data_IF_801305340226
#
_entry.id   IF_801305340226
#
_cell.length_a   1.000
_cell.length_b   1.000
_cell.length_c   1.000
_cell.angle_alpha   90.00
_cell.angle_beta   90.00
_cell.angle_gamma   90.00
#
_symmetry.space_group_name_H-M   'P 1'
#
loop_
_entity.id
_entity.type
_entity.pdbx_description
1 polymer ?
#
# COMPACT_ATOMS: atom_id res chain seq x y z
N UNK A 1 -12.18 1.75 -23.39
CA UNK A 1 -12.12 3.27 -23.04
C UNK A 1 -12.42 2.76 -22.21
N UNK A 2 -11.70 3.12 -20.70
CA UNK A 2 -12.62 2.73 -19.41
C UNK A 2 -13.01 4.01 -18.52
N UNK A 3 -13.81 4.08 -18.56
CA UNK A 3 -14.61 4.64 -17.44
C UNK A 3 -14.55 4.97 -16.35
N UNK A 4 -14.30 6.06 -15.44
CA UNK A 4 -13.84 5.91 -13.92
C UNK A 4 -14.82 7.24 -13.41
N UNK A 5 -15.61 6.45 -13.30
CA UNK A 5 -17.00 7.21 -12.64
C UNK A 5 -16.72 7.40 -11.16
N UNK A 6 -16.66 8.50 -10.55
CA UNK A 6 -16.42 8.60 -9.14
C UNK A 6 -15.36 7.96 -8.21
N UNK A 7 -14.31 7.38 -8.92
CA UNK A 7 -13.51 6.54 -8.42
C UNK A 7 -12.09 7.05 -8.76
N UNK A 8 -11.74 8.10 -9.48
CA UNK A 8 -10.41 8.36 -10.04
C UNK A 8 -9.00 8.24 -9.14
N UNK A 9 -9.49 8.63 -7.77
CA UNK A 9 -8.58 8.57 -6.50
C UNK A 9 -8.69 7.17 -6.60
N UNK A 10 -9.42 6.25 -6.67
CA UNK A 10 -8.90 4.66 -5.91
C UNK A 10 -7.93 3.97 -7.86
N UNK A 11 -8.52 4.51 -8.46
CA UNK A 11 -7.84 3.83 -9.77
C UNK A 11 -6.50 4.27 -9.55
N UNK A 12 -6.30 5.48 -9.47
CA UNK A 12 -5.02 5.95 -9.35
C UNK A 12 -4.02 5.59 -8.02
N UNK A 13 -4.82 5.32 -7.24
CA UNK A 13 -3.79 4.61 -5.64
C UNK A 13 -3.97 3.12 -6.41
N UNK A 14 -4.81 2.12 -6.74
CA UNK A 14 -4.73 0.71 -7.29
C UNK A 14 -3.51 0.70 -8.23
N UNK A 15 -3.42 1.79 -9.05
CA UNK A 15 -2.49 1.76 -10.23
C UNK A 15 -1.05 1.93 -9.69
N UNK A 16 -0.83 3.20 -9.02
CA UNK A 16 0.48 3.53 -7.93
C UNK A 16 0.59 2.15 -6.97
N UNK A 17 0.34 1.19 -6.23
CA UNK A 17 0.13 0.47 -5.97
C UNK A 17 0.82 -1.03 -6.80
N UNK A 18 0.27 -1.52 -7.94
CA UNK A 18 0.38 -2.28 -8.74
C UNK A 18 1.94 -1.46 -9.39
N UNK A 19 2.19 -0.38 -10.13
CA UNK A 19 3.48 0.47 -10.05
C UNK A 19 4.68 -0.42 -9.34
N UNK A 20 4.70 0.40 -7.75
CA UNK A 20 4.78 0.08 -6.74
C UNK A 20 5.76 -1.55 -6.89
N UNK A 21 5.05 -2.43 -6.63
CA UNK A 21 5.15 -3.73 -6.48
C UNK A 21 5.64 -4.49 -7.40
N UNK A 22 5.57 -4.15 -8.56
CA UNK A 22 6.25 -4.53 -10.05
C UNK A 22 7.32 -3.91 -10.05
N UNK A 23 7.99 -2.24 -9.79
CA UNK A 23 9.34 -1.71 -10.14
C UNK A 23 9.78 -1.20 -9.34
N UNK A 24 8.56 -1.26 -7.85
CA UNK A 24 9.35 -0.36 -6.63
C UNK A 24 8.80 1.71 -6.86
N UNK A 25 9.17 1.98 -5.52
CA UNK A 25 9.05 3.50 -5.84
C UNK A 25 9.34 4.72 -6.38
N UNK A 26 10.85 4.29 -6.42
CA UNK A 26 11.43 4.47 -7.46
C UNK A 26 11.22 5.09 -8.36
N UNK A 27 10.47 4.21 -9.31
CA UNK A 27 10.14 4.19 -10.51
C UNK A 27 8.60 5.04 -10.63
N UNK A 28 7.95 5.23 -10.08
CA UNK A 28 6.43 5.96 -10.07
C UNK A 28 7.27 7.02 -9.98
N UNK A 29 6.09 7.98 -10.49
CA UNK A 29 5.80 9.33 -10.56
C UNK A 29 3.73 9.65 -11.04
N UNK A 30 3.48 11.25 -10.57
CA UNK A 30 2.48 11.13 -11.03
C UNK A 30 1.84 10.93 -12.54
N UNK A 31 3.13 11.27 -13.61
CA UNK A 31 2.90 10.97 -14.84
C UNK A 31 2.65 9.12 -14.87
N UNK A 32 3.52 8.77 -14.94
CA UNK A 32 3.79 7.11 -15.11
C UNK A 32 2.27 6.44 -14.53
N UNK A 33 1.52 6.86 -13.35
CA UNK A 33 0.33 7.03 -13.00
C UNK A 33 -0.69 6.91 -13.45
N UNK A 34 -0.57 8.12 -14.22
CA UNK A 34 -1.53 8.69 -15.41
C UNK A 34 -1.74 7.74 -16.37
N UNK A 35 -0.86 7.77 -16.98
CA UNK A 35 -0.58 6.54 -17.80
C UNK A 35 -1.13 4.86 -17.71
N UNK A 36 -0.18 4.49 -16.51
CA UNK A 36 -0.99 3.41 -15.89
C UNK A 36 -2.89 2.97 -15.87
N UNK A 37 -3.54 4.49 -15.53
CA UNK A 37 -4.53 4.31 -15.04
C UNK A 37 -5.47 4.85 -16.52
N UNK A 38 -4.60 4.86 -17.60
CA UNK A 38 -5.38 5.28 -18.63
C UNK A 38 -6.29 6.42 -18.90
N UNK A 39 -5.50 7.66 -17.98
CA UNK A 39 -6.33 8.85 -17.90
C UNK A 39 -5.04 10.00 -18.08
N UNK A 40 -5.61 11.33 -18.25
CA UNK A 40 -4.67 12.31 -18.82
C UNK A 40 -3.35 12.39 -17.75
N UNK A 41 -2.52 13.34 -17.86
CA UNK A 41 -1.06 13.29 -17.20
C UNK A 41 -1.58 14.53 -15.88
N UNK A 42 -3.05 15.27 -16.15
CA UNK A 42 -3.04 16.42 -15.33
C UNK A 42 -4.10 15.66 -14.27
N UNK A 43 -4.45 14.46 -14.35
CA UNK A 43 -5.81 14.11 -13.29
C UNK A 43 -4.97 13.89 -12.12
N UNK A 44 -4.18 13.05 -12.14
CA UNK A 44 -3.99 13.11 -10.72
C UNK A 44 -3.39 14.21 -9.79
N UNK A 45 -2.95 14.94 -9.97
CA UNK A 45 -3.28 16.49 -9.70
C UNK A 45 -4.63 16.74 -8.96
N UNK A 46 -5.73 16.28 -9.50
CA UNK A 46 -7.02 16.77 -8.54
C UNK A 46 -6.87 15.97 -7.28
N UNK A 47 -6.23 15.29 -7.39
CA UNK A 47 -5.91 13.98 -5.48
C UNK A 47 -5.05 14.33 -5.30
N UNK A 48 -3.88 14.62 -5.42
CA UNK A 48 -2.56 14.55 -4.64
C UNK A 48 -1.32 16.04 -5.62
N UNK A 49 -1.14 16.50 -4.55
CA UNK A 49 -0.27 17.09 -4.89
C UNK A 49 1.01 17.25 -5.00
N UNK A 50 1.37 16.33 -4.82
CA UNK A 50 2.83 15.86 -4.81
C UNK A 50 3.28 14.25 -4.74
N UNK A 51 4.22 13.73 -5.09
CA UNK A 51 4.18 12.27 -4.98
C UNK A 51 4.45 11.91 -4.13
N UNK A 52 4.94 12.70 -2.37
CA UNK A 52 5.14 12.08 -1.26
C UNK A 52 2.84 11.42 -1.00
N UNK A 53 2.78 12.52 -1.45
CA UNK A 53 0.95 12.34 -1.19
C UNK A 53 0.74 11.01 -1.48
N UNK A 54 0.98 10.40 -2.64
CA UNK A 54 0.24 9.34 -3.29
C UNK A 54 0.92 8.16 -2.48
N UNK A 55 2.64 8.30 -2.68
CA UNK A 55 3.38 7.13 -1.88
C UNK A 55 2.33 7.33 -0.36
N UNK A 56 2.34 8.19 -0.07
CA UNK A 56 1.27 8.10 1.37
C UNK A 56 0.67 6.84 1.52
N UNK A 57 -0.08 7.02 0.32
CA UNK A 57 -1.27 6.46 0.39
C UNK A 57 -0.98 4.82 0.22
N UNK A 58 0.00 4.85 -0.86
CA UNK A 58 0.56 3.03 -1.10
C UNK A 58 1.06 2.42 0.10
N UNK A 59 1.72 3.63 1.25
CA UNK A 59 2.40 2.65 2.18
C UNK A 59 1.07 2.64 3.11
N UNK A 60 0.29 3.62 3.05
CA UNK A 60 -0.99 3.18 3.88
C UNK A 60 -1.82 1.86 3.84
N UNK A 61 -2.17 1.67 2.18
CA UNK A 61 -2.31 0.42 2.16
C UNK A 61 -1.84 -0.78 2.08
N UNK A 62 -0.13 -0.67 2.21
CA UNK A 62 0.56 -2.04 2.44
C UNK A 62 0.36 -2.46 4.00
N UNK A 63 0.51 -1.21 4.92
CA UNK A 63 0.35 -1.50 6.15
C UNK A 63 -1.26 -2.15 6.53
N UNK A 64 -2.20 -1.51 6.01
CA UNK A 64 -3.76 -2.32 6.47
C UNK A 64 -4.14 -3.48 5.16
N UNK A 65 -3.11 -3.94 4.40
CA UNK A 65 -3.37 -5.49 4.07
C UNK A 65 -2.28 -6.25 4.70
N UNK A 66 -1.21 -5.77 5.16
CA UNK A 66 -0.54 -6.44 6.37
C UNK A 66 -1.10 -6.61 7.87
N UNK A 67 -1.97 -5.92 8.41
CA UNK A 67 -2.97 -6.10 9.43
C UNK A 67 -4.22 -6.99 8.63
N UNK A 68 -4.78 -7.02 7.97
CA UNK A 68 -5.45 -8.13 7.46
C UNK A 68 -5.23 -9.02 7.31
N UNK A 69 -3.98 -9.69 6.76
CA UNK A 69 -2.98 -10.49 6.66
C UNK A 69 -2.34 -11.27 7.91
N UNK A 70 -2.26 -10.61 9.33
CA UNK A 70 -2.05 -10.86 10.56
C UNK A 70 -3.18 -11.78 11.13
N UNK A 71 -4.47 -10.45 10.78
CA UNK A 71 -5.46 -10.93 11.37
C UNK A 71 -5.87 -12.27 10.95
N UNK A 72 -5.94 -12.16 9.53
CA UNK A 72 -6.54 -13.75 8.99
C UNK A 72 -5.33 -15.07 9.91
N UNK A 73 -4.46 -14.68 9.96
CA UNK A 73 -3.38 -15.82 10.13
C UNK A 73 -3.67 -16.17 11.95
N UNK A 74 -3.97 -15.15 12.58
CA UNK A 74 -3.94 -15.57 14.38
C UNK A 74 -5.34 -15.80 13.75
N UNK A 75 -6.83 -16.02 12.92
CA UNK A 75 -7.82 -16.51 13.40
C UNK A 75 -8.53 -17.79 12.31
N UNK A 76 -7.63 -18.40 12.12
CA UNK A 76 -7.63 -19.46 11.37
C UNK A 76 -8.14 -20.47 12.03
N UNK A 77 -8.37 -20.60 13.53
CA UNK A 77 -9.70 -21.70 13.93
C UNK A 77 -9.70 -21.16 15.78
N UNK A 78 -10.71 -21.12 16.00
CA UNK A 78 -10.96 -20.85 17.41
C UNK A 78 -9.98 -21.33 18.53
N UNK A 79 -9.50 -22.78 18.39
CA UNK A 79 -8.81 -23.80 19.12
C UNK A 79 -7.21 -22.76 19.65
N UNK A 80 -7.11 -22.23 18.31
CA UNK A 80 -4.89 -21.46 18.37
C UNK A 80 -5.18 -21.22 19.57
N UNK A 81 -3.97 -21.49 20.53
CA UNK A 81 -3.39 -20.86 21.31
C UNK A 81 -2.52 -19.82 21.25
N UNK A 82 -2.42 -19.28 21.95
CA UNK A 82 -1.74 -17.82 22.07
C UNK A 82 -0.43 -18.08 21.19
N UNK A 83 0.61 -19.28 21.91
CA UNK A 83 1.85 -19.58 20.54
C UNK A 83 1.49 -19.94 19.53
N UNK A 84 0.63 -20.30 19.04
CA UNK A 84 0.23 -20.95 17.47
C UNK A 84 0.05 -19.46 16.70
N UNK A 85 -1.24 -18.77 17.60
CA UNK A 85 -1.11 -17.17 16.80
C UNK A 85 0.17 -16.61 16.93
N UNK A 86 0.77 -16.53 17.86
CA UNK A 86 2.21 -15.55 17.33
C UNK A 86 3.01 -16.68 16.35
N UNK A 87 3.27 -18.10 16.58
CA UNK A 87 3.45 -18.02 15.13
C UNK A 87 3.24 -18.26 13.74
N UNK A 88 1.83 -18.12 13.53
CA UNK A 88 1.01 -17.84 12.12
C UNK A 88 1.31 -16.59 11.86
N UNK A 89 1.25 -15.64 13.09
CA UNK A 89 1.21 -14.08 12.82
C UNK A 89 2.69 -13.85 12.47
N UNK A 90 3.97 -14.45 12.87
CA UNK A 90 5.63 -14.34 12.34
C UNK A 90 5.47 -14.94 11.19
N UNK A 91 4.94 -15.99 10.49
CA UNK A 91 5.32 -16.61 9.01
C UNK A 91 4.41 -16.02 8.00
N UNK A 92 3.15 -15.58 8.59
CA UNK A 92 2.35 -14.23 7.73
C UNK A 92 3.38 -12.89 7.43
N UNK A 93 3.99 -12.79 8.49
CA UNK A 93 4.73 -11.47 8.25
C UNK A 93 5.63 -11.37 7.74
N UNK A 94 6.51 -12.26 7.71
CA UNK A 94 7.68 -13.01 6.73
C UNK A 94 7.73 -13.13 5.61
N UNK A 95 6.41 -13.56 5.03
CA UNK A 95 5.94 -14.01 3.58
C UNK A 95 5.32 -12.89 2.91
N UNK A 96 4.80 -11.84 3.88
CA UNK A 96 4.24 -10.67 3.10
C UNK A 96 5.64 -10.06 2.66
N UNK A 97 6.61 -9.63 3.48
CA UNK A 97 7.81 -9.12 3.00
C UNK A 97 8.73 -9.57 2.16
N UNK A 98 8.70 -11.30 2.34
CA UNK A 98 9.29 -11.95 0.74
C UNK A 98 8.34 -11.68 -0.86
N UNK A 99 7.27 -11.71 -0.18
CA UNK A 99 6.73 -11.99 -1.76
C UNK A 99 6.19 -10.28 -1.87
N UNK A 100 6.00 -9.08 -1.08
CA UNK A 100 5.72 -8.12 -1.39
C UNK A 100 7.08 -7.04 -1.62
N UNK A 101 8.10 -7.20 -1.27
CA UNK A 101 9.65 -6.55 -1.06
C UNK A 101 9.60 -5.20 -1.40
N UNK A 102 8.84 -4.74 -1.98
CA UNK A 102 9.16 -3.45 -2.66
C UNK A 102 8.23 -2.57 -2.22
N UNK A 103 6.85 -3.34 -1.87
CA UNK A 103 5.82 -2.49 -1.06
C UNK A 103 6.40 -2.36 0.86
N UNK A 104 6.71 -3.79 1.02
CA UNK A 104 7.49 -3.70 2.36
C UNK A 104 8.51 -2.48 2.58
N UNK A 105 9.30 -2.53 1.59
CA UNK A 105 10.47 -1.16 1.05
C UNK A 105 9.96 -0.01 1.71
N UNK A 106 9.15 0.56 0.81
CA UNK A 106 8.36 1.51 1.05
C UNK A 106 7.28 1.83 2.30
N UNK A 107 6.92 0.54 2.58
CA UNK A 107 6.19 0.86 3.80
C UNK A 107 7.33 1.26 5.19
N UNK A 108 8.39 1.07 5.13
CA UNK A 108 9.70 1.55 6.39
C UNK A 108 10.88 2.31 5.64
N UNK A 109 10.53 3.18 4.44
CA UNK A 109 11.35 4.06 3.93
C UNK A 109 11.02 5.30 4.52
N UNK A 110 12.15 5.71 4.88
CA UNK A 110 12.93 7.25 5.68
C UNK A 110 12.22 8.14 4.30
N UNK A 111 11.80 8.03 3.15
CA UNK A 111 11.47 9.01 2.22
C UNK A 111 9.84 9.69 2.46
N UNK A 112 9.09 8.69 3.57
CA UNK A 112 7.95 9.52 3.66
C UNK A 112 8.19 10.02 5.23
N UNK A 113 7.47 11.27 5.82
CA UNK A 113 7.78 11.25 7.23
C UNK A 113 6.33 11.33 7.51
N UNK A 114 6.28 10.20 8.41
CA UNK A 114 4.70 9.39 8.71
C UNK A 114 3.74 10.30 9.51
N UNK A 115 5.06 11.34 10.17
CA UNK A 115 4.00 12.12 11.12
C UNK A 115 3.36 13.51 10.07
N UNK A 116 3.80 13.66 8.64
CA UNK A 116 3.14 14.39 7.84
C UNK A 116 1.91 14.12 7.47
N UNK A 117 1.46 12.26 7.47
CA UNK A 117 0.44 11.79 7.37
C UNK A 117 -0.63 11.20 8.50
N UNK A 118 -1.30 11.82 9.42
CA UNK A 118 -1.79 11.35 10.25
C UNK A 118 -2.39 9.93 10.23
N UNK A 119 -3.20 9.28 9.07
CA UNK A 119 -3.76 8.48 8.04
C UNK A 119 -2.83 7.56 7.96
N UNK A 120 -1.56 7.81 7.49
CA UNK A 120 -0.90 6.58 7.58
C UNK A 120 0.17 6.02 8.59
N UNK A 121 0.42 7.19 9.69
CA UNK A 121 1.06 6.80 10.83
C UNK A 121 -0.14 5.75 11.80
N UNK A 122 -1.46 6.21 11.90
CA UNK A 122 -2.40 5.23 12.53
C UNK A 122 -2.45 4.09 11.93
N UNK A 123 -2.33 3.90 10.48
CA UNK A 123 -2.02 2.67 9.79
C UNK A 123 -0.91 1.76 10.56
N UNK A 124 0.19 2.38 10.30
CA UNK A 124 1.60 1.72 10.75
C UNK A 124 1.45 1.59 12.28
N UNK A 125 0.54 1.80 13.18
CA UNK A 125 0.11 1.71 14.49
C UNK A 125 0.08 0.17 14.95
#
# INVERSE_FOLDING_TARGET
MKYHHGNLKEELISSACNICEASGHDHMSLRSIAKEANVSQTAPYRHFKTKEDLLAEVSKRGFEKLAEILNQASSQNENMTAKERFIEMGIAYVKFGLERKNTYDLMHSPIIDKTDFPELLEAAS
#
